data_IF_038221954146
#
_entry.id   IF_038221954146
#
_cell.length_a   1.000
_cell.length_b   1.000
_cell.length_c   1.000
_cell.angle_alpha   90.00
_cell.angle_beta   90.00
_cell.angle_gamma   90.00
#
_symmetry.space_group_name_H-M   'P 1'
#
loop_
_entity.id
_entity.type
_entity.pdbx_description
1 polymer ?
#
# COMPACT_ATOMS: atom_id res chain seq x y z
N UNK A 1 -3.24 13.72 1.43
CA UNK A 1 -4.33 13.76 1.44
C UNK A 1 -4.97 14.68 2.54
N UNK A 2 -6.33 15.23 2.92
CA UNK A 2 -7.23 15.99 3.30
C UNK A 2 -6.65 16.05 4.94
N UNK A 3 -5.98 17.49 5.02
CA UNK A 3 -5.94 17.64 6.70
C UNK A 3 -6.49 18.04 7.78
N UNK A 4 -8.04 17.42 8.76
CA UNK A 4 -8.45 18.15 9.13
C UNK A 4 -8.07 18.29 10.69
N UNK A 5 -7.98 19.78 10.89
CA UNK A 5 -8.33 20.51 12.09
C UNK A 5 -9.14 20.29 13.25
N UNK A 6 -9.21 19.54 14.05
CA UNK A 6 -10.11 19.15 14.97
C UNK A 6 -10.23 19.62 16.48
N UNK A 7 -10.99 20.22 16.85
CA UNK A 7 -10.80 21.33 18.26
C UNK A 7 -11.70 20.50 19.15
N UNK A 8 -11.52 20.12 19.90
CA UNK A 8 -12.18 19.27 21.48
C UNK A 8 -11.85 19.33 22.40
N UNK A 9 -12.50 18.34 23.77
CA UNK A 9 -11.69 18.47 24.86
C UNK A 9 -11.47 16.91 25.58
N UNK A 10 -10.05 17.01 26.20
CA UNK A 10 -9.12 15.67 25.88
C UNK A 10 -10.46 14.96 27.22
N UNK A 11 -10.94 13.41 27.04
CA UNK A 11 -11.38 12.95 28.17
C UNK A 11 -11.51 12.64 29.55
N UNK A 12 -9.86 12.60 29.65
CA UNK A 12 -9.23 12.23 31.22
C UNK A 12 -9.14 13.57 31.68
N UNK A 13 -8.43 14.68 30.78
CA UNK A 13 -7.67 15.90 31.39
C UNK A 13 -8.65 17.30 31.24
N UNK A 14 -9.56 16.68 30.84
CA UNK A 14 -11.14 18.05 30.47
C UNK A 14 -10.22 19.38 30.09
N UNK A 15 -9.30 19.19 29.52
CA UNK A 15 -8.36 20.64 28.67
C UNK A 15 -8.77 20.15 27.56
N UNK A 16 -9.20 21.34 27.18
CA UNK A 16 -8.92 21.62 25.05
C UNK A 16 -7.84 21.16 24.35
N UNK A 17 -8.06 20.58 24.04
CA UNK A 17 -7.23 19.79 22.53
C UNK A 17 -7.49 20.56 20.97
N UNK A 18 -6.20 20.50 20.57
CA UNK A 18 -6.14 20.83 19.09
C UNK A 18 -5.25 20.00 18.47
N UNK A 19 -5.80 18.83 17.81
CA UNK A 19 -5.06 18.05 16.55
C UNK A 19 -5.92 18.15 15.40
N UNK A 20 -3.92 17.70 14.34
CA UNK A 20 -4.77 17.94 13.26
C UNK A 20 -4.58 16.01 12.80
N UNK A 21 -5.44 15.86 11.95
CA UNK A 21 -5.71 14.40 11.80
C UNK A 21 -5.57 14.58 10.27
N UNK A 22 -4.72 13.78 9.39
CA UNK A 22 -4.80 12.98 8.11
C UNK A 22 -5.18 11.89 7.54
N UNK A 23 -6.26 12.43 6.90
CA UNK A 23 -7.49 11.46 6.87
C UNK A 23 -8.16 11.61 5.52
N UNK A 24 -9.60 10.56 5.09
CA UNK A 24 -10.28 10.71 3.87
C UNK A 24 -11.13 11.37 3.89
N UNK A 25 -11.99 11.52 4.55
CA UNK A 25 -12.60 12.98 5.43
C UNK A 25 -13.03 13.31 6.74
N UNK A 26 -14.00 13.88 6.78
CA UNK A 26 -14.39 14.66 8.16
C UNK A 26 -14.64 13.28 8.68
N UNK A 27 -15.59 12.56 8.59
CA UNK A 27 -16.20 11.16 9.70
C UNK A 27 -15.41 10.47 10.04
N UNK A 28 -13.82 10.59 9.26
CA UNK A 28 -13.05 9.30 9.57
C UNK A 28 -11.56 10.53 10.76
N UNK A 29 -11.98 11.81 10.50
CA UNK A 29 -11.01 12.87 11.52
C UNK A 29 -11.80 12.57 12.49
N UNK A 30 -13.25 12.81 13.16
CA UNK A 30 -14.19 12.70 14.43
C UNK A 30 -13.81 11.29 14.73
N UNK A 31 -13.75 10.07 13.64
CA UNK A 31 -13.61 8.89 14.79
C UNK A 31 -11.72 8.59 14.93
N UNK A 32 -10.91 9.12 14.87
CA UNK A 32 -9.46 9.13 14.86
C UNK A 32 -9.37 10.06 16.57
N UNK A 33 -9.82 11.24 15.86
CA UNK A 33 -9.84 12.46 17.21
C UNK A 33 -10.76 11.52 18.44
N UNK A 34 -11.81 10.86 18.39
CA UNK A 34 -12.57 10.12 19.52
C UNK A 34 -11.78 9.09 20.20
N UNK A 35 -10.83 8.41 18.72
CA UNK A 35 -10.04 7.07 19.39
C UNK A 35 -8.82 7.36 20.40
N UNK A 36 -8.48 8.59 19.98
CA UNK A 36 -7.48 9.24 21.10
C UNK A 36 -8.10 10.21 22.35
N UNK A 37 -9.66 10.12 22.31
CA UNK A 37 -10.08 10.30 23.32
C UNK A 37 -9.73 12.20 23.70
N UNK A 38 -10.35 12.22 22.45
CA UNK A 38 -10.98 13.71 22.32
C UNK A 38 -12.47 13.70 22.18
N UNK A 39 -13.04 14.53 23.05
CA UNK A 39 -14.41 14.97 23.15
C UNK A 39 -14.82 16.17 21.90
N UNK A 40 -15.12 15.95 20.45
CA UNK A 40 -14.95 16.73 19.38
C UNK A 40 -15.77 17.38 19.42
N UNK A 41 -15.63 18.55 19.55
CA UNK A 41 -16.31 19.73 19.01
C UNK A 41 -17.20 20.56 17.20
N UNK A 42 -18.04 19.56 17.12
CA UNK A 42 -18.72 18.99 15.74
C UNK A 42 -18.79 20.38 14.76
N UNK A 43 -18.81 21.56 15.33
CA UNK A 43 -19.14 22.86 14.60
C UNK A 43 -17.30 23.44 14.45
N UNK A 44 -16.82 22.82 15.38
CA UNK A 44 -14.71 23.61 15.27
C UNK A 44 -14.15 22.54 14.23
N UNK A 45 -14.87 21.42 13.33
CA UNK A 45 -13.57 21.02 12.78
C UNK A 45 -13.31 21.72 11.08
N UNK A 46 -12.36 22.05 10.60
CA UNK A 46 -11.64 22.52 9.70
C UNK A 46 -11.28 21.96 8.56
N UNK A 47 -11.49 21.78 7.44
CA UNK A 47 -10.22 20.96 6.62
C UNK A 47 -9.19 22.16 6.04
N UNK A 48 -8.17 21.76 6.75
CA UNK A 48 -6.79 22.68 5.89
C UNK A 48 -6.69 22.22 4.63
N UNK A 49 -6.04 23.86 3.79
CA UNK A 49 -5.82 23.35 2.51
C UNK A 49 -4.72 22.74 2.49
N UNK A 50 -4.61 21.89 1.42
CA UNK A 50 -3.27 21.43 0.81
C UNK A 50 -1.97 22.36 1.13
N UNK A 51 -1.01 21.19 1.61
CA UNK A 51 0.55 22.11 1.73
C UNK A 51 0.86 22.10 0.15
N UNK A 52 1.44 23.36 0.03
CA UNK A 52 1.94 23.45 -1.08
C UNK A 52 3.69 22.77 -0.58
N UNK A 53 4.33 22.25 -1.94
CA UNK A 53 5.99 22.25 -1.82
C UNK A 53 6.71 23.43 -0.96
N UNK A 54 7.58 22.44 -0.11
CA UNK A 54 8.53 23.13 0.65
C UNK A 54 9.85 23.74 -0.55
N UNK A 55 10.18 25.00 -0.29
CA UNK A 55 11.10 25.82 -1.18
C UNK A 55 12.58 24.41 -1.20
N UNK A 56 12.83 23.76 0.34
CA UNK A 56 13.90 22.64 -0.31
C UNK A 56 13.12 21.56 -1.21
N UNK A 57 12.20 21.46 -1.09
CA UNK A 57 11.65 19.70 -2.05
C UNK A 57 11.66 20.64 -3.85
N UNK A 58 11.27 21.78 -3.78
CA UNK A 58 11.45 22.72 -5.00
C UNK A 58 12.57 23.11 -5.88
N UNK A 59 13.79 23.30 -4.90
CA UNK A 59 15.21 23.21 -4.93
C UNK A 59 15.59 21.74 -5.10
N UNK A 60 15.65 20.84 -4.59
CA UNK A 60 16.12 19.75 -4.69
C UNK A 60 15.24 18.73 -5.91
N UNK A 61 13.86 19.27 -6.16
CA UNK A 61 13.23 18.55 -7.64
C UNK A 61 14.33 19.17 -8.77
N UNK A 62 14.47 20.13 -8.80
CA UNK A 62 15.22 20.83 -9.55
C UNK A 62 16.38 20.54 -9.99
N UNK A 63 17.10 20.36 -8.45
CA UNK A 63 18.77 19.92 -8.87
C UNK A 63 18.85 18.41 -9.45
N UNK A 64 17.32 17.66 -9.12
CA UNK A 64 17.86 15.91 -9.93
C UNK A 64 16.77 16.23 -11.21
N UNK A 65 16.41 17.50 -12.01
CA UNK A 65 15.70 17.37 -12.92
C UNK A 65 14.50 17.37 -13.17
N UNK A 66 13.45 16.68 -12.01
CA UNK A 66 12.29 17.01 -12.03
C UNK A 66 11.35 18.43 -12.27
N UNK A 67 10.78 18.57 -13.27
CA UNK A 67 9.91 19.27 -13.61
C UNK A 67 8.41 19.37 -12.21
N UNK A 68 8.28 20.18 -11.80
CA UNK A 68 7.31 20.69 -10.57
C UNK A 68 6.05 21.71 -11.26
N UNK A 69 4.78 20.81 -11.51
CA UNK A 69 3.63 21.88 -12.17
C UNK A 69 3.60 23.00 -10.52
N UNK A 70 3.31 24.32 -10.96
CA UNK A 70 2.54 25.34 -10.13
C UNK A 70 1.39 24.71 -8.98
N UNK A 71 0.65 23.85 -9.27
CA UNK A 71 -0.62 23.24 -8.19
C UNK A 71 -0.04 21.58 -7.66
N UNK A 72 0.89 21.60 -7.88
CA UNK A 72 1.82 20.47 -7.24
C UNK A 72 1.39 20.82 -5.94
N UNK A 73 1.34 19.76 -5.16
CA UNK A 73 1.18 19.58 -3.40
C UNK A 73 2.67 18.90 -2.98
N UNK A 74 3.20 19.42 -1.76
CA UNK A 74 3.86 18.92 -0.87
C UNK A 74 4.49 17.37 -1.29
N UNK A 75 3.37 16.39 -1.07
CA UNK A 75 2.94 15.00 -1.19
C UNK A 75 3.28 14.50 -2.57
N UNK A 76 2.64 15.75 -3.89
CA UNK A 76 2.97 14.71 -5.13
C UNK A 76 4.59 15.12 -5.36
N UNK A 77 5.09 16.11 -4.93
CA UNK A 77 6.48 16.78 -5.19
C UNK A 77 7.65 15.74 -4.49
N UNK A 78 7.41 14.94 -3.01
CA UNK A 78 7.87 14.29 -1.93
C UNK A 78 7.61 12.55 -3.11
N UNK A 79 6.30 12.14 -3.74
CA UNK A 79 6.46 11.29 -4.40
C UNK A 79 7.22 10.97 -5.72
N UNK A 80 7.52 12.22 -6.48
CA UNK A 80 8.43 12.68 -7.44
C UNK A 80 9.63 12.53 -7.56
N UNK A 81 10.23 13.03 -6.26
CA UNK A 81 11.19 12.80 -5.74
C UNK A 81 11.67 11.12 -5.44
N UNK A 82 10.87 10.66 -4.45
CA UNK A 82 11.27 9.15 -4.29
C UNK A 82 11.57 8.65 -5.70
N UNK A 83 9.93 8.54 -6.18
CA UNK A 83 10.38 7.85 -7.07
C UNK A 83 11.56 7.68 -8.18
N UNK A 84 12.29 9.33 -8.26
CA UNK A 84 13.17 9.22 -9.32
C UNK A 84 14.81 8.63 -8.46
N UNK A 85 14.62 9.18 -6.85
CA UNK A 85 15.67 8.90 -6.19
C UNK A 85 15.72 7.03 -5.78
N UNK A 86 15.03 6.37 -5.60
CA UNK A 86 14.72 5.02 -5.41
C UNK A 86 15.05 4.02 -6.99
N UNK A 87 14.74 4.87 -7.91
CA UNK A 87 15.06 4.16 -9.42
C UNK A 87 13.25 3.62 -9.64
N UNK A 88 12.43 3.76 -8.61
CA UNK A 88 11.23 3.09 -9.14
C UNK A 88 10.70 3.43 -10.15
N UNK A 89 9.32 2.93 -10.58
CA UNK A 89 8.92 2.78 -11.71
C UNK A 89 7.34 3.28 -11.55
N UNK A 90 6.80 4.23 -11.79
CA UNK A 90 5.78 4.98 -11.14
C UNK A 90 4.62 4.23 -11.50
N UNK A 91 3.52 3.94 -10.70
CA UNK A 91 2.80 3.06 -10.88
C UNK A 91 1.59 3.35 -11.71
N UNK A 92 1.60 2.11 -12.75
CA UNK A 92 0.25 2.16 -13.42
C UNK A 92 -1.28 1.78 -12.80
N UNK A 93 -2.52 2.82 -14.04
CA UNK A 93 -3.59 2.64 -13.20
C UNK A 93 -4.28 1.11 -12.76
N UNK A 94 -3.69 -0.13 -13.41
CA UNK A 94 -3.90 -1.35 -12.67
C UNK A 94 -3.49 -1.25 -11.57
N UNK A 95 -1.95 -1.02 -11.17
CA UNK A 95 -1.31 -0.89 -9.70
C UNK A 95 -2.43 -0.23 -8.26
N UNK A 96 -3.03 1.32 -9.26
CA UNK A 96 -3.74 1.86 -8.23
C UNK A 96 -5.11 1.27 -8.08
N UNK A 97 -5.56 0.97 -8.31
CA UNK A 97 -6.84 0.00 -8.45
C UNK A 97 -7.02 -0.72 -7.52
N UNK A 98 -5.99 -1.52 -6.97
CA UNK A 98 -5.32 -2.23 -5.89
C UNK A 98 -5.17 -1.33 -4.81
N UNK A 99 -4.83 -0.59 -4.99
CA UNK A 99 -4.85 0.72 -3.80
C UNK A 99 -6.10 0.97 -3.29
N UNK A 100 -6.94 1.33 -4.37
CA UNK A 100 -8.44 1.46 -4.24
C UNK A 100 -9.00 0.29 -3.53
N UNK A 101 -9.05 -0.79 -3.95
CA UNK A 101 -9.74 -2.29 -3.83
C UNK A 101 -9.90 -1.84 -2.01
N UNK A 102 -8.49 -1.70 -1.61
CA UNK A 102 -7.86 -1.56 0.42
C UNK A 102 -8.67 -0.18 0.79
N UNK A 103 -9.02 0.45 0.08
CA UNK A 103 -9.18 1.85 0.74
C UNK A 103 -7.54 3.06 1.10
N UNK A 104 -6.65 2.38 0.45
CA UNK A 104 -5.67 2.95 0.51
C UNK A 104 -5.15 4.31 -0.37
N UNK A 105 -4.89 5.46 0.15
CA UNK A 105 -4.79 6.75 -0.36
C UNK A 105 -3.10 6.67 -1.26
N UNK A 106 -3.03 7.29 -2.02
CA UNK A 106 -1.57 7.54 -2.66
C UNK A 106 -1.98 8.57 -3.71
N UNK A 107 -0.74 9.21 -4.15
CA UNK A 107 -0.56 10.86 -5.44
C UNK A 107 -0.31 10.06 -6.77
N UNK A 108 -1.02 11.00 -7.59
CA UNK A 108 -0.67 10.42 -9.27
C UNK A 108 0.85 9.83 -9.40
N UNK A 109 1.38 10.57 -8.45
CA UNK A 109 3.37 9.97 -8.77
C UNK A 109 3.76 8.69 -8.06
N UNK A 110 2.85 8.21 -7.44
CA UNK A 110 3.57 7.12 -6.75
C UNK A 110 3.92 6.24 -7.17
N UNK A 111 5.52 6.04 -6.45
CA UNK A 111 5.74 4.58 -7.27
C UNK A 111 5.39 3.39 -7.20
N UNK A 112 5.79 2.19 -8.17
CA UNK A 112 4.98 0.67 -7.51
C UNK A 112 5.78 0.35 -6.74
N UNK A 113 7.10 0.41 -6.26
CA UNK A 113 7.68 -0.24 -5.31
C UNK A 113 6.98 0.19 -3.86
N UNK A 114 6.16 1.49 -3.80
CA UNK A 114 6.18 2.70 -2.51
C UNK A 114 4.71 1.90 -2.26
N UNK A 115 4.12 2.19 -3.46
CA UNK A 115 2.25 1.72 -3.58
C UNK A 115 2.48 0.08 -3.15
N UNK A 116 3.33 -0.97 -3.37
CA UNK A 116 3.13 -1.70 -3.08
C UNK A 116 3.20 -1.94 -1.46
N UNK A 117 4.54 -1.58 -0.87
CA UNK A 117 4.80 -1.46 0.38
C UNK A 117 3.75 -1.17 1.15
N UNK A 118 2.80 0.20 0.50
CA UNK A 118 1.89 0.60 1.55
C UNK A 118 0.46 -0.17 1.60
N UNK A 119 0.28 -0.52 0.21
CA UNK A 119 -0.67 -1.87 0.33
C UNK A 119 -0.43 -3.18 1.71
N UNK A 120 0.69 -3.70 1.39
CA UNK A 120 1.00 -4.60 2.26
C UNK A 120 1.07 -4.21 3.45
N UNK A 121 1.36 -3.36 3.69
CA UNK A 121 1.58 -2.39 5.14
C UNK A 121 0.12 -2.24 5.63
N UNK A 122 -0.95 -2.01 4.94
CA UNK A 122 -1.75 -1.82 5.63
C UNK A 122 -2.70 -3.31 5.72
N UNK A 123 -2.56 -4.36 4.98
CA UNK A 123 -3.08 -5.83 5.25
C UNK A 123 -2.48 -6.26 6.36
N UNK A 124 -0.75 -6.01 6.86
CA UNK A 124 -0.83 -6.98 8.19
C UNK A 124 -1.75 -6.48 8.73
N UNK A 125 -2.35 -5.68 9.52
CA UNK A 125 -3.59 -5.85 10.18
C UNK A 125 -3.87 -6.91 10.86
N UNK A 126 -4.07 -7.28 11.92
CA UNK A 126 -4.93 -8.99 12.47
C UNK A 126 -6.63 -8.69 11.85
N UNK A 127 -7.23 -7.99 12.02
CA UNK A 127 -8.30 -7.86 10.82
C UNK A 127 -8.79 -8.61 9.53
N UNK A 128 -7.37 -7.99 8.78
CA UNK A 128 -6.91 -8.05 7.87
C UNK A 128 -6.23 -9.51 7.14
N UNK A 129 -6.24 -10.53 7.89
CA UNK A 129 -5.45 -11.57 7.73
C UNK A 129 -6.00 -12.30 6.26
N UNK A 130 -7.01 -12.56 5.76
CA UNK A 130 -7.17 -13.06 4.78
C UNK A 130 -7.33 -11.89 3.51
N UNK A 131 -6.92 -10.77 3.62
CA UNK A 131 -6.62 -10.41 2.63
C UNK A 131 -5.67 -10.03 2.59
N UNK A 132 -5.00 -9.73 3.32
CA UNK A 132 -3.30 -10.21 3.38
C UNK A 132 -2.91 -11.21 2.53
N UNK A 133 -3.75 -12.61 2.78
CA UNK A 133 -3.00 -14.12 2.19
C UNK A 133 -3.59 -13.87 0.69
N UNK A 134 -4.79 -13.20 0.82
CA UNK A 134 -5.70 -13.02 -0.77
C UNK A 134 -4.50 -11.75 -1.63
N UNK A 135 -3.74 -11.23 -1.10
CA UNK A 135 -2.91 -10.38 -1.78
C UNK A 135 -1.91 -11.31 -2.13
N UNK A 136 -1.37 -11.77 -1.43
CA UNK A 136 -0.02 -12.32 -1.38
C UNK A 136 -0.29 -14.03 -2.45
N UNK A 137 -1.45 -14.51 -2.34
CA UNK A 137 -2.00 -15.74 -3.23
C UNK A 137 -1.73 -15.01 -4.29
N UNK A 138 -2.46 -13.77 -4.97
CA UNK A 138 -2.62 -13.15 -5.85
C UNK A 138 -1.10 -12.92 -6.59
N UNK A 139 -0.26 -12.57 -5.82
CA UNK A 139 0.96 -12.53 -6.62
C UNK A 139 1.96 -13.48 -6.77
N UNK A 140 1.42 -14.12 -6.03
CA UNK A 140 2.46 -15.85 -6.48
C UNK A 140 1.67 -15.95 -8.03
N UNK A 141 0.45 -16.15 -7.72
CA UNK A 141 -0.81 -16.51 -9.02
C UNK A 141 0.18 -15.72 -10.66
N UNK A 142 0.71 -13.92 -9.79
CA UNK A 142 1.49 -13.58 -11.14
C UNK A 142 2.36 -13.53 -11.51
N UNK A 143 3.25 -14.58 -10.38
CA UNK A 143 4.78 -14.85 -10.77
C UNK A 143 4.45 -16.13 -11.67
N UNK A 144 3.28 -16.89 -11.63
CA UNK A 144 3.23 -18.51 -12.30
C UNK A 144 2.67 -18.13 -13.41
N UNK A 145 1.99 -17.34 -13.51
CA UNK A 145 1.64 -16.73 -15.43
C UNK A 145 2.58 -15.98 -15.84
N UNK A 146 3.92 -15.77 -15.76
CA UNK A 146 4.97 -14.38 -15.84
C UNK A 146 4.23 -13.20 -16.13
N UNK A 147 3.45 -12.66 -15.24
CA UNK A 147 2.43 -11.30 -15.40
C UNK A 147 1.59 -11.36 -16.39
N UNK A 148 1.17 -12.11 -17.23
CA UNK A 148 0.58 -12.06 -18.70
C UNK A 148 -0.90 -11.44 -18.33
N UNK A 149 -0.72 -9.79 -19.21
CA UNK A 149 -2.39 -9.45 -18.98
C UNK A 149 -3.36 -10.22 -19.75
N UNK A 150 -3.74 -11.11 -20.30
CA UNK A 150 -4.25 -11.95 -20.71
C UNK A 150 -4.82 -12.70 -19.62
N UNK A 151 -4.11 -13.06 -18.59
CA UNK A 151 -4.29 -14.14 -17.48
C UNK A 151 -5.49 -13.70 -16.59
N UNK A 152 -6.69 -15.23 -16.95
CA UNK A 152 -8.08 -15.26 -16.50
C UNK A 152 -8.34 -14.30 -15.05
N UNK A 153 -7.49 -14.40 -13.65
CA UNK A 153 -7.54 -13.58 -12.71
C UNK A 153 -7.08 -12.44 -12.70
N UNK A 154 -8.07 -11.30 -12.64
CA UNK A 154 -7.28 -10.18 -12.95
C UNK A 154 -7.19 -9.33 -11.58
N UNK A 155 -7.85 -9.97 -10.13
CA UNK A 155 -7.38 -9.47 -9.30
C UNK A 155 -7.44 -10.10 -7.89
N UNK A 156 -7.12 -9.85 -6.37
CA UNK A 156 -7.02 -10.82 -5.21
C UNK A 156 -8.10 -10.82 -4.91
N UNK A 157 -9.75 -10.44 -5.39
CA UNK A 157 -10.73 -11.32 -4.97
C UNK A 157 -11.56 -11.81 -5.85
N UNK A 158 -10.51 -12.57 -6.37
CA UNK A 158 -11.11 -13.81 -7.00
C UNK A 158 -11.56 -15.14 -6.69
N UNK A 159 -12.76 -15.73 -6.79
CA UNK A 159 -13.03 -16.53 -5.58
C UNK A 159 -12.03 -17.58 -5.86
N UNK A 160 -11.54 -17.92 -6.31
CA UNK A 160 -9.89 -18.66 -6.29
C UNK A 160 -9.40 -18.42 -5.31
N UNK A 161 -8.57 -17.62 -5.67
CA UNK A 161 -7.95 -16.70 -4.40
C UNK A 161 -8.11 -16.79 -3.16
N UNK A 162 -9.51 -16.29 -2.82
CA UNK A 162 -10.10 -15.79 -2.10
C UNK A 162 -10.88 -16.97 -0.98
N UNK A 163 -10.66 -18.39 -1.75
CA UNK A 163 -10.57 -19.59 -0.90
C UNK A 163 -9.15 -20.23 -1.15
N UNK A 164 -7.90 -20.28 -1.47
CA UNK A 164 -7.44 -20.49 -1.52
C UNK A 164 -6.57 -19.64 0.26
N UNK A 165 -7.11 -18.32 0.42
CA UNK A 165 -6.71 -17.30 1.34
C UNK A 165 -7.03 -18.38 2.74
N UNK A 166 -8.52 -18.23 2.62
CA UNK A 166 -9.47 -19.01 3.55
C UNK A 166 -8.91 -20.28 4.04
N UNK A 167 -8.09 -21.56 3.36
CA UNK A 167 -7.48 -22.35 3.46
C UNK A 167 -6.21 -22.09 4.44
N UNK A 168 -5.83 -21.11 4.32
CA UNK A 168 -4.31 -20.96 4.60
C UNK A 168 -4.87 -20.21 6.13
N UNK A 169 -5.42 -19.39 6.33
CA UNK A 169 -5.82 -18.20 7.44
C UNK A 169 -5.16 -19.03 8.93
N UNK A 170 -5.69 -20.62 9.06
CA UNK A 170 -5.17 -21.26 10.15
C UNK A 170 -3.83 -21.90 10.04
N UNK A 171 -2.96 -22.07 8.85
CA UNK A 171 -1.85 -22.24 8.94
C UNK A 171 -0.66 -21.37 9.18
N UNK A 172 -0.51 -21.32 10.95
CA UNK A 172 0.46 -20.24 11.14
C UNK A 172 1.67 -20.14 10.56
N UNK A 173 2.31 -21.39 10.34
CA UNK A 173 3.48 -21.56 9.31
C UNK A 173 3.48 -20.33 8.61
N UNK A 174 2.28 -20.57 7.41
CA UNK A 174 2.10 -19.85 6.22
C UNK A 174 2.36 -18.54 6.87
N UNK A 175 1.30 -18.19 7.68
CA UNK A 175 0.92 -16.88 7.99
C UNK A 175 2.17 -16.21 8.43
N UNK A 176 2.76 -16.40 9.35
CA UNK A 176 4.18 -16.28 10.03
C UNK A 176 5.26 -15.83 8.44
N UNK A 177 5.44 -16.61 8.06
CA UNK A 177 6.44 -16.83 6.50
C UNK A 177 5.46 -15.81 5.59
N UNK A 178 4.63 -15.44 5.65
CA UNK A 178 3.97 -14.14 4.56
C UNK A 178 4.21 -12.77 5.06
N UNK A 179 3.99 -12.61 6.24
CA UNK A 179 4.60 -11.39 7.33
C UNK A 179 5.87 -10.88 7.29
N UNK A 180 6.71 -11.71 6.83
CA UNK A 180 8.37 -11.75 6.72
C UNK A 180 8.57 -10.98 5.36
N UNK A 181 7.50 -10.63 4.79
CA UNK A 181 8.11 -9.89 3.39
C UNK A 181 7.98 -8.67 3.12
N UNK A 182 9.03 -7.80 2.57
CA UNK A 182 8.60 -6.49 2.40
C UNK A 182 7.42 -6.65 1.01
N UNK A 183 6.49 -5.38 1.22
CA UNK A 183 5.36 -5.36 0.61
C UNK A 183 5.70 -5.18 -1.15
N UNK A 184 7.20 -4.31 -1.25
CA UNK A 184 8.03 -4.22 -2.22
C UNK A 184 8.44 -5.09 -2.89
N UNK A 185 9.04 -5.81 -2.32
CA UNK A 185 9.11 -7.32 -2.76
C UNK A 185 8.16 -8.59 -3.52
N UNK A 186 6.94 -8.42 -3.45
CA UNK A 186 5.94 -8.73 -3.84
C UNK A 186 5.23 -8.49 -5.25
N UNK A 187 6.23 -7.58 -6.07
CA UNK A 187 6.29 -7.04 -7.17
C UNK A 187 6.41 -8.55 -8.03
N UNK A 188 7.42 -9.45 -7.69
CA UNK A 188 7.96 -10.31 -8.58
C UNK A 188 8.78 -11.53 -7.73
N UNK A 189 8.94 -12.85 -7.72
CA UNK A 189 9.41 -13.63 -6.91
C UNK A 189 11.12 -14.52 -7.63
N UNK A 190 11.91 -14.33 -6.84
CA UNK A 190 13.16 -14.92 -6.70
C UNK A 190 14.42 -14.08 -7.18
N UNK A 191 14.85 -14.16 -8.34
CA UNK A 191 16.13 -13.74 -8.54
C UNK A 191 16.09 -13.23 -10.47
N UNK A 192 16.51 -12.23 -10.71
CA UNK A 192 16.71 -11.65 -12.01
C UNK A 192 17.92 -11.02 -11.99
N UNK A 193 18.62 -11.50 -13.08
CA UNK A 193 20.41 -10.58 -13.65
C UNK A 193 20.11 -10.00 -14.71
N UNK A 194 20.51 -8.22 -14.62
CA UNK A 194 20.20 -7.56 -15.76
C UNK A 194 21.56 -8.05 -16.77
N UNK A 195 21.17 -7.83 -18.26
CA UNK A 195 22.45 -7.98 -18.80
C UNK A 195 23.79 -7.07 -18.53
N UNK A 196 23.45 -6.10 -17.97
CA UNK A 196 24.65 -5.78 -17.08
C UNK A 196 25.48 -6.45 -15.77
N UNK A 197 25.12 -7.81 -15.52
CA UNK A 197 25.31 -8.41 -14.50
C UNK A 197 24.95 -8.76 -13.29
N UNK A 198 23.95 -7.09 -13.25
CA UNK A 198 23.41 -6.69 -11.77
C UNK A 198 22.69 -7.96 -11.23
N UNK A 199 22.71 -7.94 -10.30
CA UNK A 199 21.53 -9.36 -9.35
C UNK A 199 20.55 -8.13 -9.13
N UNK A 200 19.38 -8.20 -9.06
CA UNK A 200 17.93 -7.71 -8.90
C UNK A 200 17.09 -8.82 -7.76
N UNK A 201 16.87 -9.03 -6.69
CA UNK A 201 15.89 -9.68 -5.69
C UNK A 201 14.57 -9.05 -5.40
N UNK A 202 13.41 -9.94 -5.68
CA UNK A 202 12.21 -9.58 -5.68
C UNK A 202 11.97 -10.73 -3.91
N UNK A 203 10.76 -10.75 -3.87
CA UNK A 203 10.24 -11.88 -2.84
C UNK A 203 10.89 -13.25 -3.27
N UNK A 204 11.14 -13.89 -1.58
CA UNK A 204 11.46 -15.19 -1.90
C UNK A 204 10.89 -16.41 -1.94
N UNK A 205 10.96 -17.12 -3.49
CA UNK A 205 10.43 -17.95 -4.32
C UNK A 205 10.33 -19.40 -2.89
N UNK A 206 11.50 -19.14 -2.45
CA UNK A 206 12.33 -20.28 -1.38
C UNK A 206 11.30 -21.08 0.11
N UNK A 207 10.60 -19.52 0.08
CA UNK A 207 10.07 -19.54 1.62
C UNK A 207 8.80 -20.75 1.78
N UNK A 208 8.14 -21.03 2.69
CA UNK A 208 7.10 -22.09 3.18
C UNK A 208 5.70 -21.53 2.47
N UNK A 209 5.36 -20.49 2.95
CA UNK A 209 4.47 -19.52 2.60
C UNK A 209 4.62 -19.56 0.57
N UNK A 210 5.51 -19.35 0.47
CA UNK A 210 6.05 -19.19 -1.55
C UNK A 210 5.51 -20.67 -2.12
N UNK A 211 5.96 -21.94 -1.17
CA UNK A 211 6.02 -23.38 -1.99
C UNK A 211 4.10 -23.71 -1.70
N UNK A 212 4.11 -23.67 -0.60
CA UNK A 212 2.72 -23.84 -0.23
C UNK A 212 1.71 -23.26 -0.89
N UNK A 213 1.24 -22.48 -1.04
CA UNK A 213 1.02 -21.18 -2.20
C UNK A 213 0.77 -21.92 -3.40
N UNK A 214 2.26 -21.70 -4.16
CA UNK A 214 2.10 -22.36 -5.65
C UNK A 214 1.68 -23.81 -5.86
N UNK A 215 1.58 -24.31 -4.75
CA UNK A 215 1.09 -26.23 -4.69
C UNK A 215 -0.41 -25.70 -5.16
N UNK A 216 -0.94 -25.06 -4.20
CA UNK A 216 -2.14 -24.78 -3.98
C UNK A 216 -3.32 -24.45 -5.47
N UNK A 217 -2.40 -23.45 -5.97
CA UNK A 217 -2.30 -22.64 -7.42
C UNK A 217 -2.55 -22.99 -8.42
N UNK A 218 -1.42 -24.36 -8.48
CA UNK A 218 -1.10 -25.36 -9.44
C UNK A 218 -2.35 -26.79 -9.62
N UNK A 219 -2.67 -26.60 -8.28
CA UNK A 219 -3.74 -27.90 -7.94
C UNK A 219 -5.20 -27.24 -8.97
N UNK A 220 -5.44 -26.38 -8.16
CA UNK A 220 -6.24 -25.38 -8.70
C UNK A 220 -6.56 -25.32 -10.31
N UNK A 221 -5.39 -24.70 -10.69
CA UNK A 221 -5.69 -24.31 -12.09
C UNK A 221 -5.76 -25.09 -13.45
N UNK A 222 -4.91 -26.76 -12.95
CA UNK A 222 -5.40 -27.51 -13.52
C UNK A 222 -6.32 -28.40 -13.25
N UNK A 223 -7.50 -27.86 -12.40
CA UNK A 223 -8.78 -28.59 -12.56
C UNK A 223 -9.86 -27.68 -13.37
N UNK A 224 -9.42 -26.43 -14.14
CA UNK A 224 -10.17 -25.73 -15.33
C UNK A 224 -9.67 -26.21 -16.01
#
# INVERSE_FOLDING_TARGET
MPRFEVVGIGRETGRRRKKVYTVYNQEAAILAASADGIIVEMGKIIQLPVAPPTESQLSYAKDIGIAVSDNATWEDVRDMISCCVDHDKPATERHKSFAQMYGIEYTEYVGKKRLFAMIFAALQDPSQIIDMISWFVYRVYRELVNGADNAPIKDPENPIIKEIAQNLVNDSSVVKSIKKYRGSELIWFGEWTAPDGRLYNGGSNKTTAYKRVSSLLREKLKKQ
#
